data_IF_928086196900
#
_entry.id   IF_928086196900
#
_cell.length_a   1.000
_cell.length_b   1.000
_cell.length_c   1.000
_cell.angle_alpha   90.00
_cell.angle_beta   90.00
_cell.angle_gamma   90.00
#
_symmetry.space_group_name_H-M   'P 1'
#
loop_
_entity.id
_entity.type
_entity.pdbx_description
1 polymer ?
#
# COMPACT_ATOMS: atom_id res chain seq x y z
N UNK A 1 -38.74 -39.07 29.29
CA UNK A 1 -39.56 -38.34 28.35
C UNK A 1 -38.55 -36.81 28.01
N UNK A 2 -37.90 -36.43 26.93
CA UNK A 2 -37.01 -35.28 26.75
C UNK A 2 -37.61 -34.29 25.65
N UNK A 3 -38.78 -33.72 26.00
CA UNK A 3 -39.00 -32.68 24.67
C UNK A 3 -38.13 -32.32 23.58
N UNK A 4 -37.87 -32.04 23.01
CA UNK A 4 -36.83 -31.46 21.39
C UNK A 4 -37.73 -30.54 21.16
N UNK A 5 -37.51 -29.18 21.85
CA UNK A 5 -37.80 -27.93 21.62
C UNK A 5 -37.39 -27.43 20.40
N UNK A 6 -37.74 -28.08 19.41
CA UNK A 6 -37.94 -27.49 18.12
C UNK A 6 -37.90 -25.86 17.65
N UNK A 7 -37.31 -25.11 17.76
CA UNK A 7 -37.05 -23.56 17.77
C UNK A 7 -38.04 -23.72 16.07
N UNK A 8 -39.18 -22.81 15.51
CA UNK A 8 -39.39 -22.49 14.52
C UNK A 8 -38.54 -21.51 13.98
N UNK A 9 -37.54 -22.13 13.04
CA UNK A 9 -37.31 -21.03 12.20
C UNK A 9 -37.73 -20.80 11.01
N UNK A 10 -38.35 -19.36 10.90
CA UNK A 10 -39.06 -18.68 10.12
C UNK A 10 -38.05 -18.66 8.58
N UNK A 11 -37.92 -19.58 7.90
CA UNK A 11 -36.97 -19.51 6.24
C UNK A 11 -38.16 -19.39 5.51
N UNK A 12 -38.09 -18.02 4.96
CA UNK A 12 -38.55 -17.95 3.83
C UNK A 12 -38.49 -18.48 2.38
N UNK A 13 -39.38 -19.06 1.89
CA UNK A 13 -38.70 -19.70 0.11
C UNK A 13 -37.99 -18.69 -0.30
N UNK A 14 -37.42 -17.31 -0.03
CA UNK A 14 -36.92 -16.35 -0.16
C UNK A 14 -35.54 -16.51 0.05
N UNK A 15 -35.15 -16.99 0.78
CA UNK A 15 -34.04 -17.21 1.46
C UNK A 15 -33.01 -17.97 1.13
N UNK A 16 -32.66 -17.91 0.04
CA UNK A 16 -31.11 -18.37 -0.57
C UNK A 16 -29.93 -18.86 0.29
N UNK A 17 -30.16 -19.94 0.58
CA UNK A 17 -28.85 -20.48 1.81
C UNK A 17 -27.62 -20.02 0.62
N UNK A 18 -26.42 -19.26 1.74
CA UNK A 18 -25.63 -19.22 1.33
C UNK A 18 -24.03 -20.06 1.39
N UNK A 19 -24.07 -20.96 0.52
CA UNK A 19 -22.86 -22.05 0.56
C UNK A 19 -21.99 -21.16 1.44
N UNK A 20 -20.86 -21.93 2.20
CA UNK A 20 -19.80 -20.81 2.73
C UNK A 20 -18.95 -21.18 2.14
N UNK A 21 -17.98 -19.86 1.56
CA UNK A 21 -16.62 -19.85 1.21
C UNK A 21 -15.49 -21.34 1.43
N UNK A 22 -15.15 -22.21 0.89
CA UNK A 22 -14.00 -23.30 1.31
C UNK A 22 -12.95 -23.34 1.42
N UNK A 23 -11.90 -24.01 2.62
CA UNK A 23 -10.55 -23.75 2.58
C UNK A 23 -9.73 -24.41 1.78
N UNK A 24 -8.49 -24.28 1.25
CA UNK A 24 -8.09 -22.83 1.64
C UNK A 24 -9.15 -22.19 0.18
N UNK A 25 -9.26 -20.94 0.49
CA UNK A 25 -10.35 -20.00 -0.67
C UNK A 25 -10.45 -18.26 -0.59
N UNK A 26 -10.51 -17.60 -1.39
CA UNK A 26 -10.73 -16.03 -1.72
C UNK A 26 -11.11 -15.92 -1.60
N UNK A 27 -11.92 -14.37 -1.62
CA UNK A 27 -12.84 -13.23 -1.80
C UNK A 27 -12.58 -12.11 -2.81
N UNK A 28 -12.59 -12.20 -3.75
CA UNK A 28 -12.49 -11.20 -4.63
C UNK A 28 -12.61 -10.43 -5.46
N UNK A 29 -14.62 -10.58 -4.79
CA UNK A 29 -15.42 -9.54 -5.40
C UNK A 29 -16.25 -9.07 -4.57
N UNK A 30 -16.80 -8.05 -4.45
CA UNK A 30 -18.04 -7.38 -3.82
C UNK A 30 -19.49 -8.22 -4.06
N UNK A 31 -19.12 -9.11 -5.27
CA UNK A 31 -20.48 -9.50 -5.90
C UNK A 31 -20.68 -10.93 -5.48
N UNK A 32 -19.38 -11.39 -4.56
CA UNK A 32 -19.16 -12.63 -4.17
C UNK A 32 -20.36 -13.80 -3.05
N UNK A 33 -21.48 -14.04 -3.00
CA UNK A 33 -22.43 -14.22 -2.14
C UNK A 33 -21.80 -14.87 -0.61
N UNK A 34 -20.80 -15.10 -0.77
CA UNK A 34 -20.05 -15.48 0.46
C UNK A 34 -20.16 -14.32 1.92
N UNK A 35 -19.68 -12.90 0.57
CA UNK A 35 -19.79 -11.74 1.72
C UNK A 35 -21.43 -11.15 2.18
N UNK A 36 -21.75 -12.02 3.03
CA UNK A 36 -23.17 -11.70 3.89
C UNK A 36 -23.10 -10.08 4.29
N UNK A 37 -22.58 -9.50 4.83
CA UNK A 37 -22.43 -8.07 5.43
C UNK A 37 -21.53 -6.96 4.62
N UNK A 38 -22.07 -6.03 4.66
CA UNK A 38 -20.96 -5.26 4.19
C UNK A 38 -21.22 -3.71 5.01
N UNK A 39 -20.47 -2.71 5.32
CA UNK A 39 -21.33 -1.82 5.77
C UNK A 39 -20.25 -0.42 5.82
N UNK A 40 -20.44 0.78 5.34
CA UNK A 40 -19.50 1.78 5.00
C UNK A 40 -18.42 1.48 4.06
N UNK A 41 -18.79 0.79 2.86
CA UNK A 41 -17.96 0.29 1.89
C UNK A 41 -19.22 0.07 0.25
N UNK A 42 -18.27 0.18 -0.58
CA UNK A 42 -19.14 0.24 -1.72
C UNK A 42 -18.32 -1.03 -2.54
N UNK A 43 -19.25 -2.09 -2.62
CA UNK A 43 -18.91 -3.69 -3.43
C UNK A 43 -18.27 -3.34 -4.65
N UNK A 44 -17.16 -3.65 -5.00
CA UNK A 44 -16.48 -3.96 -6.65
C UNK A 44 -17.26 -5.26 -6.40
N UNK A 45 -17.12 -5.36 -8.46
CA UNK A 45 -17.32 -6.59 -9.09
C UNK A 45 -16.04 -7.06 -9.18
N UNK A 46 -14.88 -6.34 -9.45
CA UNK A 46 -13.52 -7.08 -9.75
C UNK A 46 -11.99 -7.04 -8.49
N UNK A 47 -12.96 -6.33 -7.25
CA UNK A 47 -12.51 -5.72 -6.54
C UNK A 47 -13.23 -6.59 -5.11
N UNK A 48 -12.78 -6.57 -4.14
CA UNK A 48 -13.82 -6.52 -3.02
C UNK A 48 -15.03 -5.26 -2.63
N UNK A 49 -14.07 -4.13 -2.48
CA UNK A 49 -14.75 -2.74 -3.16
C UNK A 49 -13.94 -1.84 -2.28
N UNK A 50 -14.57 -0.56 -2.07
CA UNK A 50 -14.09 0.76 -1.27
C UNK A 50 -14.45 0.84 -0.44
N UNK A 51 -13.80 1.23 0.85
CA UNK A 51 -14.19 2.06 2.23
C UNK A 51 -14.86 3.67 1.40
N UNK A 52 -16.42 3.80 2.38
CA UNK A 52 -16.69 5.13 2.31
C UNK A 52 -16.76 5.79 3.15
N UNK A 53 -16.54 5.35 4.78
CA UNK A 53 -16.69 6.01 5.91
C UNK A 53 -15.59 4.67 6.73
N UNK A 54 -15.40 5.79 7.95
CA UNK A 54 -14.66 4.55 8.63
C UNK A 54 -15.46 4.73 10.73
N UNK A 55 -15.30 3.76 10.91
CA UNK A 55 -14.98 2.32 11.12
C UNK A 55 -16.28 1.94 9.67
N UNK A 56 -15.83 0.82 9.40
CA UNK A 56 -16.55 0.10 7.56
C UNK A 56 -16.07 -1.41 8.31
N UNK A 57 -16.84 -2.16 7.91
CA UNK A 57 -16.88 -3.60 8.28
C UNK A 57 -17.84 -4.38 7.39
N UNK A 58 -17.42 -5.84 7.22
CA UNK A 58 -17.83 -6.88 6.37
C UNK A 58 -17.60 -8.11 6.84
N UNK A 59 -18.62 -8.81 6.66
CA UNK A 59 -18.85 -10.42 7.00
C UNK A 59 -19.12 -11.77 5.79
N UNK A 60 -18.27 -12.45 6.13
CA UNK A 60 -17.84 -13.59 5.13
C UNK A 60 -18.64 -15.03 5.39
N UNK A 61 -19.48 -15.70 4.46
CA UNK A 61 -19.63 -17.05 5.35
C UNK A 61 -17.91 -18.12 4.95
N UNK A 62 -17.42 -18.30 5.48
CA UNK A 62 -16.39 -19.13 5.63
C UNK A 62 -16.85 -20.61 6.54
N UNK A 63 -16.05 -21.31 5.88
CA UNK A 63 -16.26 -22.91 6.03
C UNK A 63 -15.57 -23.52 7.63
N UNK A 64 -16.52 -23.28 8.26
CA UNK A 64 -15.25 -24.08 9.49
C UNK A 64 -14.89 -25.35 9.40
N UNK A 65 -13.69 -25.94 9.95
CA UNK A 65 -13.24 -26.74 9.54
C UNK A 65 -12.27 -27.69 10.98
N UNK A 66 -12.90 -26.34 12.08
CA UNK A 66 -11.95 -26.70 13.24
C UNK A 66 -10.68 -26.79 13.63
N UNK A 67 -9.45 -26.23 12.42
CA UNK A 67 -8.64 -25.87 12.18
C UNK A 67 -8.17 -24.29 12.63
N UNK A 68 -7.01 -23.46 13.04
CA UNK A 68 -7.11 -22.38 12.86
C UNK A 68 -6.86 -22.32 11.12
N UNK A 69 -7.22 -20.73 10.84
CA UNK A 69 -7.22 -20.10 9.44
C UNK A 69 -6.86 -18.94 9.40
N UNK A 70 -5.33 -19.44 8.84
CA UNK A 70 -4.99 -17.72 8.26
C UNK A 70 -5.45 -16.90 7.43
N UNK A 71 -5.81 -15.81 7.91
CA UNK A 71 -6.50 -14.62 6.86
C UNK A 71 -5.69 -13.65 6.82
N UNK A 72 -5.19 -13.42 5.45
CA UNK A 72 -4.19 -12.04 4.85
C UNK A 72 -5.19 -11.62 3.83
N UNK A 73 -5.28 -10.33 4.33
CA UNK A 73 -6.34 -8.89 4.12
C UNK A 73 -5.43 -8.18 3.39
N UNK A 74 -5.95 -7.35 1.58
CA UNK A 74 -5.11 -6.92 1.00
C UNK A 74 -5.57 -5.52 0.06
N UNK A 75 -5.10 -4.49 0.62
CA UNK A 75 -5.50 -2.99 0.61
C UNK A 75 -4.71 -2.42 -0.19
N UNK A 76 -5.32 -1.57 -1.16
CA UNK A 76 -4.73 -0.36 -2.43
C UNK A 76 -5.15 0.82 -1.36
N UNK A 77 -3.88 1.88 -1.67
CA UNK A 77 -4.37 3.22 -1.81
C UNK A 77 -4.14 3.65 -3.20
N UNK A 78 -4.58 3.99 -4.11
CA UNK A 78 -4.99 4.77 -5.73
C UNK A 78 -5.12 5.92 -6.01
N UNK A 79 -4.95 6.64 -6.94
CA UNK A 79 -5.51 7.99 -7.47
C UNK A 79 -7.14 8.31 -7.18
N UNK A 80 -7.75 6.67 -7.00
CA UNK A 80 -9.32 7.39 -6.73
C UNK A 80 -9.50 7.10 -5.60
N UNK A 81 -8.83 6.46 -5.09
CA UNK A 81 -8.86 6.49 -3.26
C UNK A 81 -9.02 7.74 -2.39
N UNK A 82 -7.78 8.51 -3.28
CA UNK A 82 -7.48 9.50 -2.97
C UNK A 82 -8.80 10.57 -3.48
N UNK A 83 -8.97 11.14 -4.84
CA UNK A 83 -10.74 11.39 -5.16
C UNK A 83 -11.46 11.21 -3.88
N UNK A 84 -11.82 9.97 -3.89
CA UNK A 84 -13.20 9.21 -3.16
C UNK A 84 -12.68 10.40 -1.00
N UNK A 85 -11.90 10.31 -0.46
CA UNK A 85 -11.23 11.19 0.20
C UNK A 85 -11.51 12.46 0.65
N UNK A 86 -10.27 12.91 -0.76
CA UNK A 86 -10.86 14.11 -0.73
C UNK A 86 -12.62 14.83 -1.15
N UNK A 87 -12.96 14.17 -1.21
CA UNK A 87 -14.54 14.59 -1.96
C UNK A 87 -15.75 14.43 -0.38
N UNK A 88 -14.94 13.67 0.45
CA UNK A 88 -15.95 13.09 1.44
C UNK A 88 -15.41 13.55 2.75
N UNK A 89 -14.06 13.95 2.65
CA UNK A 89 -13.84 14.33 4.38
C UNK A 89 -13.12 15.95 3.93
N UNK A 90 -13.96 16.56 4.12
CA UNK A 90 -14.52 18.34 4.35
C UNK A 90 -13.41 18.52 5.52
N UNK A 91 -13.22 18.17 6.81
CA UNK A 91 -13.26 18.16 8.34
C UNK A 91 -11.61 18.56 8.01
N UNK A 92 -10.77 19.81 8.22
CA UNK A 92 -9.52 19.99 8.03
C UNK A 92 -8.87 19.29 9.12
N UNK A 93 -7.83 18.84 8.53
CA UNK A 93 -6.76 17.93 9.07
C UNK A 93 -5.54 18.59 8.49
N UNK A 94 -4.17 18.03 9.41
CA UNK A 94 -3.37 18.80 9.36
C UNK A 94 -2.30 18.03 8.02
N UNK A 95 -2.49 17.27 7.46
CA UNK A 95 -1.67 17.13 6.47
C UNK A 95 -3.24 16.22 5.42
N UNK A 96 -2.65 16.69 4.10
CA UNK A 96 -3.91 16.33 2.94
C UNK A 96 -2.94 15.95 1.50
N UNK A 97 -3.45 15.73 0.40
CA UNK A 97 -3.05 15.13 -0.96
C UNK A 97 -2.57 13.58 -0.68
N UNK A 98 -1.85 14.00 -2.16
CA UNK A 98 -1.47 12.34 -2.76
C UNK A 98 -0.46 11.62 -1.63
N UNK A 99 0.63 12.63 -1.14
CA UNK A 99 1.59 12.20 -0.27
C UNK A 99 1.28 11.96 1.40
N UNK A 100 -0.55 12.13 1.54
CA UNK A 100 -0.92 11.96 2.66
C UNK A 100 -1.19 10.46 3.40
N UNK A 101 -0.27 10.14 4.57
CA UNK A 101 -0.69 8.89 4.76
C UNK A 101 -1.96 8.33 5.26
N UNK A 102 -2.06 6.86 5.11
CA UNK A 102 -3.36 6.11 5.56
C UNK A 102 -3.13 5.01 6.70
N UNK A 103 -2.74 5.42 8.03
CA UNK A 103 -2.92 4.06 8.61
C UNK A 103 -4.53 3.89 9.01
N UNK A 104 -4.38 2.79 9.31
CA UNK A 104 -5.76 1.96 9.42
C UNK A 104 -5.49 0.65 10.20
N UNK A 105 -6.28 -0.26 11.06
CA UNK A 105 -6.16 -0.78 12.50
C UNK A 105 -7.23 -1.65 11.62
N UNK A 106 -7.07 -2.99 11.19
CA UNK A 106 -7.54 -4.04 11.42
C UNK A 106 -7.80 -4.87 12.32
N UNK A 107 -9.36 -5.18 12.60
CA UNK A 107 -10.22 -6.38 14.08
C UNK A 107 -10.45 -7.00 13.07
N UNK A 108 -10.36 -8.09 13.42
CA UNK A 108 -11.49 -9.14 13.33
C UNK A 108 -11.90 -9.59 14.59
N UNK A 109 -13.44 -10.45 14.14
CA UNK A 109 -13.90 -10.88 15.81
C UNK A 109 -13.99 -9.86 16.65
N UNK A 110 -13.96 -8.59 16.34
CA UNK A 110 -13.97 -7.33 17.47
C UNK A 110 -12.21 -7.45 18.33
N UNK A 111 -11.31 -8.48 17.36
CA UNK A 111 -10.00 -7.94 18.24
C UNK A 111 -9.04 -7.75 17.11
N UNK A 112 -8.30 -6.75 17.63
CA UNK A 112 -7.45 -5.91 16.80
C UNK A 112 -6.32 -6.85 17.07
N UNK A 113 -5.90 -7.13 15.38
CA UNK A 113 -5.12 -8.07 14.43
C UNK A 113 -3.91 -7.44 13.82
N UNK A 114 -3.98 -6.12 13.44
CA UNK A 114 -2.94 -5.85 12.82
C UNK A 114 -2.98 -3.92 12.43
N UNK A 115 -2.05 -3.47 11.77
CA UNK A 115 -2.22 -1.89 10.89
C UNK A 115 -1.97 -2.34 9.78
N UNK A 116 -2.17 -1.63 8.77
CA UNK A 116 -1.39 -1.34 7.45
C UNK A 116 -1.37 0.33 7.39
N UNK A 117 0.15 0.60 7.18
CA UNK A 117 0.45 2.11 6.55
C UNK A 117 0.45 1.62 4.79
N UNK A 118 -0.15 3.08 4.00
CA UNK A 118 -0.28 3.01 3.07
C UNK A 118 -0.07 4.52 2.47
N UNK A 119 1.71 4.56 2.02
CA UNK A 119 1.71 5.98 1.83
C UNK A 119 1.82 6.02 0.03
N UNK A 120 1.22 6.94 -0.61
CA UNK A 120 1.83 7.23 -1.72
C UNK A 120 3.25 7.61 -2.07
N UNK A 121 4.13 7.62 -3.20
CA UNK A 121 5.45 8.22 -3.66
C UNK A 121 4.57 9.75 -3.57
N UNK A 122 5.25 10.71 -3.43
CA UNK A 122 4.76 11.80 -4.18
C UNK A 122 5.00 12.24 -5.46
N UNK A 123 6.26 11.33 -5.86
CA UNK A 123 6.89 11.57 -7.22
C UNK A 123 6.33 10.74 -8.13
N UNK A 124 5.73 10.09 -7.39
CA UNK A 124 4.90 8.82 -8.52
C UNK A 124 3.85 8.90 -8.16
N UNK A 125 2.62 10.04 -8.23
CA UNK A 125 1.37 9.73 -8.12
C UNK A 125 0.49 9.05 -8.70
N UNK A 126 1.14 8.31 -9.43
CA UNK A 126 0.09 7.19 -10.34
C UNK A 126 0.58 5.61 -9.88
N UNK A 127 1.51 5.43 -8.98
CA UNK A 127 1.66 3.84 -8.22
C UNK A 127 1.10 3.96 -7.12
N UNK A 128 -0.26 3.11 -6.55
CA UNK A 128 -0.71 2.69 -5.45
C UNK A 128 0.22 2.19 -4.85
N UNK A 129 -0.52 2.78 -3.75
CA UNK A 129 0.54 2.05 -2.06
C UNK A 129 0.03 1.07 -1.91
N UNK A 130 0.58 -0.19 -1.69
CA UNK A 130 -0.35 -1.66 -1.00
C UNK A 130 0.10 -1.87 -0.22
N UNK A 131 -0.68 -2.41 0.90
CA UNK A 131 -0.02 -3.21 1.97
C UNK A 131 -0.92 -4.66 2.20
N UNK A 132 -0.69 -5.24 3.20
CA UNK A 132 -1.29 -6.36 3.74
C UNK A 132 -1.42 -6.47 4.94
N UNK A 133 -2.15 -7.30 5.68
CA UNK A 133 -2.03 -7.56 7.14
C UNK A 133 -2.84 -9.15 7.02
N UNK A 134 -1.61 -9.82 7.57
CA UNK A 134 -2.02 -11.60 7.68
C UNK A 134 -1.94 -11.74 9.13
N UNK A 135 -3.06 -12.46 9.82
CA UNK A 135 -3.45 -13.11 10.80
C UNK A 135 -3.94 -14.34 11.15
N UNK A 136 -4.04 -14.79 11.85
CA UNK A 136 -4.93 -16.27 12.21
C UNK A 136 -5.92 -16.11 12.73
N UNK A 137 -6.80 -16.80 12.61
CA UNK A 137 -8.09 -16.82 13.58
C UNK A 137 -8.13 -18.41 14.34
N UNK A 138 -8.19 -18.96 15.52
CA UNK A 138 -8.64 -19.51 16.19
C UNK A 138 -9.75 -20.40 16.03
N UNK A 139 -9.72 -21.60 15.99
CA UNK A 139 -10.83 -22.55 15.78
C UNK A 139 -12.26 -22.47 16.46
N UNK A 140 -12.07 -21.55 17.52
CA UNK A 140 -13.34 -20.52 18.29
C UNK A 140 -13.77 -19.44 17.85
N UNK A 141 -12.87 -18.65 16.97
CA UNK A 141 -12.97 -17.89 16.55
C UNK A 141 -13.94 -17.63 15.29
N UNK A 142 -13.90 -18.85 15.01
CA UNK A 142 -15.06 -18.73 13.30
C UNK A 142 -16.07 -19.43 14.15
N UNK A 143 -17.19 -19.55 14.30
CA UNK A 143 -18.42 -20.05 15.01
C UNK A 143 -18.72 -20.99 14.24
N UNK A 144 -19.97 -22.29 14.40
CA UNK A 144 -20.11 -22.80 14.19
C UNK A 144 -20.85 -22.86 12.50
N UNK A 145 -20.99 -21.61 12.76
CA UNK A 145 -21.96 -20.62 11.39
C UNK A 145 -20.66 -20.28 10.65
N UNK A 146 -19.59 -19.94 10.80
CA UNK A 146 -18.84 -19.62 9.52
C UNK A 146 -18.66 -18.45 9.69
N UNK A 147 -18.97 -17.72 10.20
CA UNK A 147 -18.93 -16.28 9.95
C UNK A 147 -18.14 -15.29 10.53
N UNK A 148 -16.81 -14.89 9.45
CA UNK A 148 -15.88 -13.97 9.64
C UNK A 148 -15.89 -12.61 9.54
N UNK A 149 -16.33 -11.90 10.81
CA UNK A 149 -15.76 -10.71 10.74
C UNK A 149 -15.16 -9.64 10.75
N UNK A 150 -14.30 -8.86 9.42
CA UNK A 150 -13.54 -7.99 9.32
C UNK A 150 -13.96 -6.69 9.96
N UNK A 151 -12.66 -6.08 10.40
CA UNK A 151 -13.21 -4.20 10.58
C UNK A 151 -11.88 -3.83 10.05
N UNK A 152 -12.21 -1.99 9.82
CA UNK A 152 -11.62 -1.48 9.65
C UNK A 152 -11.66 -0.60 9.70
N UNK A 153 -10.63 0.28 11.02
CA UNK A 153 -10.89 1.58 11.73
C UNK A 153 -9.39 2.92 11.64
N UNK A 154 -10.31 3.67 11.94
CA UNK A 154 -8.90 4.66 11.91
C UNK A 154 -8.59 4.96 12.91
N UNK A 155 -7.14 5.55 13.15
CA UNK A 155 -6.63 5.96 14.38
C UNK A 155 -6.81 7.02 14.50
N UNK A 156 -7.58 7.98 15.16
CA UNK A 156 -7.92 9.14 15.49
C UNK A 156 -7.47 9.46 17.10
N UNK A 157 -7.18 8.39 17.85
CA UNK A 157 -6.91 8.93 19.18
C UNK A 157 -5.77 7.35 19.64
N UNK A 158 -5.02 8.04 20.26
CA UNK A 158 -3.47 7.81 20.96
C UNK A 158 -2.54 7.41 20.28
N UNK A 159 -2.13 8.30 19.32
CA UNK A 159 -1.38 8.24 18.19
C UNK A 159 -0.25 8.83 18.68
N UNK A 160 1.25 8.45 18.56
CA UNK A 160 1.97 9.64 18.94
C UNK A 160 2.05 10.79 18.00
N UNK A 161 3.05 12.07 18.24
CA UNK A 161 2.70 13.37 17.56
C UNK A 161 3.95 13.05 16.16
N UNK A 162 4.76 12.38 16.57
CA UNK A 162 5.94 12.23 15.62
C UNK A 162 5.18 11.60 14.41
N UNK A 163 3.71 10.58 14.35
CA UNK A 163 2.84 9.95 13.52
C UNK A 163 1.82 10.62 12.80
N UNK A 164 2.23 11.54 11.92
CA UNK A 164 0.44 11.77 12.04
C UNK A 164 -0.22 10.95 10.98
N UNK A 165 -1.20 10.96 11.22
CA UNK A 165 -2.48 9.87 10.66
C UNK A 165 -3.22 11.08 10.02
N UNK A 166 -4.01 10.55 8.97
CA UNK A 166 -5.28 11.36 7.97
C UNK A 166 -6.70 10.98 8.86
N UNK A 167 -7.77 12.16 9.65
CA UNK A 167 -9.09 11.73 10.06
C UNK A 167 -9.58 10.32 9.09
N UNK A 168 -10.02 9.45 9.66
CA UNK A 168 -11.21 8.63 8.37
C UNK A 168 -9.91 8.09 7.47
N UNK A 169 -8.92 7.95 7.61
CA UNK A 169 -7.70 7.23 6.80
C UNK A 169 -7.92 5.71 6.03
N UNK A 170 -9.37 5.28 6.54
CA UNK A 170 -10.15 4.61 5.33
C UNK A 170 -10.26 4.51 4.75
N UNK A 171 -11.45 5.90 4.32
CA UNK A 171 -11.98 6.64 3.52
C UNK A 171 -11.54 5.87 1.79
N UNK A 172 -11.81 5.41 1.33
CA UNK A 172 -11.05 5.87 -0.25
C UNK A 172 -10.52 4.49 -0.63
N UNK A 173 -9.83 3.69 0.72
CA UNK A 173 -9.16 2.55 0.95
C UNK A 173 -9.96 1.14 0.19
N UNK A 174 -9.27 0.89 -0.97
CA UNK A 174 -9.53 -0.34 -1.67
C UNK A 174 -9.13 -1.96 -0.64
N UNK A 175 -10.18 -2.74 -0.60
CA UNK A 175 -9.73 -4.06 -0.14
C UNK A 175 -9.82 -4.67 -1.68
N UNK A 176 -8.80 -5.55 -1.83
CA UNK A 176 -8.56 -6.06 -3.04
C UNK A 176 -8.70 -7.76 -3.25
N UNK A 177 -8.50 -8.15 -2.34
CA UNK A 177 -8.78 -9.48 -1.90
C UNK A 177 -8.74 -10.05 -0.44
N UNK A 178 -9.17 -11.22 0.10
CA UNK A 178 -8.89 -11.38 1.11
C UNK A 178 -8.76 -12.89 0.82
N UNK A 179 -7.71 -13.89 1.74
CA UNK A 179 -7.18 -15.12 0.95
C UNK A 179 -7.49 -15.96 2.56
N UNK A 180 -8.26 -16.72 3.18
CA UNK A 180 -8.89 -17.84 3.91
C UNK A 180 -7.56 -19.44 3.73
N UNK A 181 -7.27 -19.92 4.43
CA UNK A 181 -6.09 -21.12 4.20
C UNK A 181 -6.02 -21.66 5.85
N UNK A 182 -6.10 -22.77 5.75
CA UNK A 182 -5.96 -23.60 6.81
C UNK A 182 -4.07 -23.63 7.18
N UNK A 183 -4.38 -23.78 8.34
CA UNK A 183 -2.92 -23.62 8.76
C UNK A 183 -2.64 -25.30 9.68
N UNK A 184 -1.69 -25.92 9.49
CA UNK A 184 -1.17 -26.89 10.20
C UNK A 184 0.22 -26.21 11.27
N UNK A 185 0.24 -26.09 11.94
CA UNK A 185 1.42 -25.42 13.04
C UNK A 185 2.22 -23.54 12.75
N UNK A 186 3.06 -23.89 12.87
CA UNK A 186 3.64 -22.33 13.47
C UNK A 186 3.00 -21.17 13.22
N UNK A 187 3.04 -20.10 13.24
CA UNK A 187 2.15 -18.65 12.54
C UNK A 187 3.31 -17.78 11.79
N UNK A 188 3.03 -18.06 10.28
CA UNK A 188 3.78 -17.01 10.03
C UNK A 188 2.63 -15.77 10.29
N UNK A 189 3.04 -14.09 10.68
CA UNK A 189 2.08 -13.41 11.03
C UNK A 189 3.04 -12.14 9.91
N UNK A 190 1.73 -11.36 9.71
CA UNK A 190 1.89 -10.04 9.00
C UNK A 190 3.36 -9.43 8.67
N UNK A 191 3.90 -9.07 7.03
CA UNK A 191 4.35 -8.64 6.92
C UNK A 191 4.44 -7.14 7.64
N UNK A 192 5.85 -6.49 7.60
CA UNK A 192 5.68 -5.34 7.61
C UNK A 192 5.15 -4.41 6.77
N UNK A 193 4.15 -3.36 7.22
CA UNK A 193 3.90 -2.76 5.72
C UNK A 193 4.25 -1.47 6.21
N UNK A 194 5.48 -1.22 5.06
CA UNK A 194 6.16 0.20 4.95
C UNK A 194 5.33 1.18 4.46
N UNK A 195 5.67 2.65 5.33
CA UNK A 195 4.89 3.79 4.73
C UNK A 195 5.70 5.08 5.28
N UNK A 196 6.08 5.92 3.68
CA UNK A 196 7.22 7.37 4.42
C UNK A 196 5.65 8.54 4.67
N UNK A 197 5.99 8.40 5.84
CA UNK A 197 5.61 10.04 6.70
C UNK A 197 6.30 10.50 6.35
N UNK A 198 6.04 12.08 6.03
CA UNK A 198 7.04 13.59 5.78
C UNK A 198 8.16 13.55 7.42
N UNK A 199 9.13 13.70 6.68
CA UNK A 199 10.37 14.08 8.16
C UNK A 199 9.67 15.00 8.64
N UNK A 200 10.03 15.43 10.03
CA UNK A 200 9.78 16.43 11.10
C UNK A 200 11.20 17.26 10.53
N UNK A 201 10.63 18.31 9.72
CA UNK A 201 12.56 19.36 9.67
C UNK A 201 13.25 19.51 10.88
N UNK A 202 12.16 19.64 12.48
CA UNK A 202 12.85 20.32 13.51
C UNK A 202 13.76 19.67 13.93
N UNK A 203 13.61 18.10 14.10
CA UNK A 203 14.15 17.30 14.90
C UNK A 203 15.35 17.06 14.48
N UNK A 204 16.50 17.49 13.91
CA UNK A 204 17.44 17.30 13.45
C UNK A 204 18.53 15.91 13.00
N UNK A 205 17.40 15.02 13.12
CA UNK A 205 17.84 13.64 13.02
C UNK A 205 17.55 12.83 11.45
N UNK A 206 18.03 12.48 10.49
CA UNK A 206 17.82 11.88 9.28
C UNK A 206 16.99 10.69 9.45
N UNK A 207 15.63 10.44 9.17
CA UNK A 207 14.57 9.43 9.26
C UNK A 207 15.26 8.24 8.17
N UNK A 208 16.10 7.39 8.45
CA UNK A 208 16.50 6.38 8.07
C UNK A 208 15.31 5.43 7.16
N UNK A 209 15.35 5.81 5.47
CA UNK A 209 14.56 5.57 4.66
C UNK A 209 13.03 5.81 4.97
N UNK A 210 12.34 6.18 3.92
CA UNK A 210 10.89 6.21 3.58
C UNK A 210 9.98 6.64 5.01
N UNK A 211 10.57 6.85 6.09
CA UNK A 211 9.56 7.24 7.01
C UNK A 211 9.96 5.98 8.34
N UNK A 212 8.40 6.18 8.64
CA UNK A 212 8.36 4.99 9.24
C UNK A 212 7.79 3.70 9.33
N UNK A 213 7.11 2.83 9.62
CA UNK A 213 6.85 1.39 9.53
C UNK A 213 5.71 1.17 10.73
N UNK A 214 5.01 -0.30 10.18
CA UNK A 214 3.91 -0.73 11.24
C UNK A 214 4.86 -2.17 11.34
N UNK A 215 4.95 -2.20 12.79
CA UNK A 215 5.33 -3.84 13.07
C UNK A 215 3.79 -4.58 13.78
N UNK A 216 3.26 -5.75 12.94
CA UNK A 216 2.26 -5.94 13.84
C UNK A 216 2.60 -6.97 15.07
N UNK A 217 1.82 -7.42 16.11
CA UNK A 217 2.10 -7.97 17.15
C UNK A 217 2.20 -9.55 16.42
N UNK A 218 2.70 -10.43 17.09
CA UNK A 218 3.01 -11.70 16.91
C UNK A 218 2.16 -12.56 18.17
N UNK A 219 1.86 -13.88 17.84
CA UNK A 219 0.88 -14.33 19.07
C UNK A 219 1.96 -15.30 19.97
N UNK A 220 3.16 -15.51 19.62
CA UNK A 220 4.44 -15.82 20.37
C UNK A 220 4.72 -15.12 21.37
N UNK A 221 4.95 -15.46 22.19
CA UNK A 221 5.23 -14.71 23.82
C UNK A 221 6.72 -14.48 23.73
N UNK A 222 7.26 -13.80 22.75
CA UNK A 222 8.61 -13.72 22.65
C UNK A 222 8.71 -12.32 21.43
N UNK A 223 9.91 -12.01 21.96
CA UNK A 223 10.28 -10.63 21.36
C UNK A 223 10.37 -10.61 19.83
N UNK A 224 10.39 -9.51 19.29
CA UNK A 224 9.87 -9.46 17.94
C UNK A 224 11.13 -8.58 17.04
N UNK A 225 11.74 -9.54 16.10
CA UNK A 225 13.36 -9.18 15.39
C UNK A 225 13.16 -8.16 13.91
N UNK A 226 13.70 -7.44 13.46
CA UNK A 226 13.54 -6.92 12.75
C UNK A 226 14.97 -6.66 12.08
N UNK A 227 15.09 -6.63 10.95
CA UNK A 227 16.44 -6.17 10.35
C UNK A 227 16.38 -4.96 9.31
N UNK A 228 17.01 -3.64 9.72
CA UNK A 228 17.13 -2.96 9.01
C UNK A 228 18.17 -2.83 8.35
N UNK A 229 18.17 -3.37 6.64
CA UNK A 229 19.13 -3.24 5.77
C UNK A 229 19.60 -2.12 5.24
N UNK A 230 20.64 -1.41 5.26
CA UNK A 230 21.87 -0.85 4.38
C UNK A 230 21.69 -1.40 3.16
N UNK A 231 21.46 -0.18 2.03
CA UNK A 231 21.73 -0.61 0.39
C UNK A 231 22.15 0.64 -0.10
N UNK A 232 23.94 0.62 -0.62
CA UNK A 232 23.78 2.10 -1.66
C UNK A 232 23.28 1.95 -2.94
N UNK A 233 22.32 3.03 -3.35
CA UNK A 233 21.73 3.05 -4.27
C UNK A 233 22.60 4.52 -5.10
N UNK A 234 22.50 4.36 -6.31
CA UNK A 234 23.31 5.34 -7.08
C UNK A 234 22.38 6.43 -7.10
N UNK A 235 22.82 7.49 -6.33
CA UNK A 235 21.86 9.32 -6.64
C UNK A 235 21.50 8.96 -7.60
N UNK A 236 19.30 9.49 -7.38
CA UNK A 236 18.76 9.24 -8.52
C UNK A 236 19.32 10.94 -9.10
N UNK A 237 19.67 10.95 -10.15
CA UNK A 237 19.86 12.31 -11.04
C UNK A 237 18.67 12.64 -11.81
N UNK A 238 18.40 13.90 -10.99
CA UNK A 238 17.27 14.65 -11.80
C UNK A 238 17.12 14.21 -13.06
N UNK A 239 16.83 13.81 -13.61
CA UNK A 239 16.99 13.71 -15.73
C UNK A 239 16.56 14.82 -16.14
N UNK A 240 17.40 15.16 -17.19
CA UNK A 240 17.19 16.48 -17.55
C UNK A 240 16.20 17.16 -17.80
N UNK A 241 15.40 18.08 -17.04
CA UNK A 241 14.20 18.62 -17.51
C UNK A 241 14.18 18.94 -19.13
N UNK A 242 13.48 18.11 -19.87
CA UNK A 242 12.67 18.49 -20.81
C UNK A 242 11.64 19.48 -20.71
N UNK A 243 11.88 20.82 -20.83
CA UNK A 243 10.82 21.62 -21.18
C UNK A 243 10.45 21.17 -22.52
N UNK A 244 9.35 20.77 -21.83
CA UNK A 244 8.02 20.36 -22.85
C UNK A 244 7.16 21.38 -22.90
N UNK A 245 7.17 22.29 -23.08
CA UNK A 245 5.99 23.37 -23.45
C UNK A 245 4.73 22.87 -23.78
N UNK A 246 3.89 23.24 -22.86
CA UNK A 246 2.52 22.28 -23.25
C UNK A 246 2.14 23.70 -24.27
N UNK A 247 1.72 23.14 -25.75
CA UNK A 247 1.32 23.98 -27.00
C UNK A 247 -0.64 24.28 -26.81
N UNK A 248 -0.51 24.94 -26.15
CA UNK A 248 -1.86 25.71 -25.53
C UNK A 248 -2.71 26.60 -26.61
N UNK A 249 -3.31 26.12 -27.34
CA UNK A 249 -4.34 26.83 -28.57
C UNK A 249 -4.85 27.63 -27.85
N UNK A 250 -5.21 28.70 -28.35
CA UNK A 250 -5.69 30.13 -27.69
C UNK A 250 -7.28 30.11 -27.94
N UNK A 251 -8.60 29.98 -27.05
CA UNK A 251 -9.60 30.43 -27.64
C UNK A 251 -10.11 31.80 -26.68
N UNK A 252 -10.62 32.92 -27.49
CA UNK A 252 -10.43 34.26 -26.70
C UNK A 252 -12.74 33.95 -26.78
N UNK A 253 -13.15 34.23 -25.26
CA UNK A 253 -13.56 35.69 -25.01
C UNK A 253 -14.37 35.47 -24.02
N UNK A 254 -14.41 36.45 -22.93
CA UNK A 254 -14.88 36.95 -21.59
C UNK A 254 -15.97 36.32 -21.22
N UNK A 255 -15.58 36.98 -19.38
CA UNK A 255 -16.27 36.70 -18.37
C UNK A 255 -17.50 37.77 -18.14
N UNK A 256 -18.53 37.35 -17.43
CA UNK A 256 -19.29 37.61 -16.43
C UNK A 256 -20.59 37.97 -16.58
N UNK A 257 -21.62 37.08 -15.51
CA UNK A 257 -21.19 37.28 -14.32
C UNK A 257 -22.69 36.51 -13.49
N UNK A 258 -22.26 36.25 -12.24
CA UNK A 258 -23.55 35.45 -11.24
C UNK A 258 -24.56 36.12 -11.01
N UNK A 259 -25.56 35.42 -10.12
CA UNK A 259 -25.64 34.38 -9.60
C UNK A 259 -27.45 34.12 -10.08
N UNK A 260 -28.05 32.78 -9.96
CA UNK A 260 -28.56 32.77 -8.09
C UNK A 260 -30.25 31.26 -8.77
N UNK A 261 -30.16 31.00 -7.70
CA UNK A 261 -31.08 30.02 -7.41
C UNK A 261 -32.21 29.23 -8.41
N UNK A 262 -32.31 27.86 -8.35
CA UNK A 262 -33.04 27.32 -7.99
C UNK A 262 -33.31 25.55 -8.43
N UNK A 263 -33.84 24.87 -7.63
CA UNK A 263 -34.37 23.70 -7.91
C UNK A 263 -35.28 23.39 -8.91
N UNK A 264 -34.67 22.23 -9.85
CA UNK A 264 -35.46 21.22 -10.56
C UNK A 264 -34.72 20.73 -11.43
N UNK A 265 -34.49 19.94 -10.45
CA UNK A 265 -33.87 18.28 -11.07
C UNK A 265 -35.29 18.11 -11.17
N UNK A 266 -36.12 17.72 -12.06
CA UNK A 266 -37.54 17.15 -12.34
C UNK A 266 -37.70 17.27 -14.30
N UNK A 267 -37.47 16.90 -15.21
CA UNK A 267 -38.08 17.36 -15.99
C UNK A 267 -36.99 17.14 -17.46
N UNK A 268 -37.39 15.85 -18.23
CA UNK A 268 -36.61 16.15 -19.81
C UNK A 268 -35.71 15.06 -19.84
N UNK A 269 -35.82 13.95 -19.19
CA UNK A 269 -35.66 12.44 -20.12
C UNK A 269 -36.96 12.84 -20.75
N UNK A 270 -36.74 11.73 -21.85
CA UNK A 270 -37.74 11.84 -23.17
C UNK A 270 -37.90 13.53 -24.05
N UNK A 271 -36.92 13.58 -25.04
CA UNK A 271 -36.98 13.38 -26.50
C UNK A 271 -35.67 13.54 -27.25
N UNK A 272 -35.88 13.01 -28.06
CA UNK A 272 -34.89 12.60 -29.62
C UNK A 272 -34.08 11.83 -29.80
N UNK A 273 -33.86 10.74 -29.65
CA UNK A 273 -33.86 9.73 -30.94
C UNK A 273 -35.08 9.95 -31.68
N UNK A 274 -34.19 10.06 -33.34
CA UNK A 274 -34.59 9.97 -34.35
C UNK A 274 -34.80 11.20 -35.01
N UNK A 275 -34.15 11.73 -36.13
CA UNK A 275 -33.89 12.27 -37.23
C UNK A 275 -32.47 12.60 -38.14
N UNK A 276 -31.90 12.72 -39.10
CA UNK A 276 -32.20 11.97 -39.94
C UNK A 276 -31.26 11.73 -40.72
N UNK A 277 -31.09 10.65 -42.12
CA UNK A 277 -30.48 9.93 -42.59
C UNK A 277 -30.70 11.02 -44.03
N UNK A 278 -29.26 11.34 -45.09
CA UNK A 278 -29.74 10.79 -46.20
C UNK A 278 -29.49 12.40 -46.85
N UNK A 279 -28.17 12.08 -47.99
CA UNK A 279 -27.75 12.82 -49.14
C UNK A 279 -26.28 14.03 -49.13
N UNK A 280 -25.68 13.93 -49.74
CA UNK A 280 -24.84 12.90 -51.26
C UNK A 280 -23.32 13.56 -51.27
N UNK A 281 -22.65 12.93 -51.82
CA UNK A 281 -20.98 12.63 -52.20
C UNK A 281 -21.21 13.65 -53.09
N UNK A 282 -19.97 14.37 -53.20
CA UNK A 282 -19.15 14.40 -54.71
C UNK A 282 -17.74 14.56 -54.08
N UNK A 283 -16.42 13.92 -54.30
CA UNK A 283 -15.32 13.46 -54.64
C UNK A 283 -14.55 15.09 -54.51
N UNK A 284 -13.10 15.05 -54.43
CA UNK A 284 -12.17 15.72 -54.55
C UNK A 284 -11.29 16.29 -53.77
N UNK A 285 -9.98 16.41 -53.29
CA UNK A 285 -8.95 15.58 -53.69
C UNK A 285 -7.87 15.11 -52.31
N UNK A 286 -7.59 14.52 -52.92
CA UNK A 286 -5.93 14.17 -52.51
C UNK A 286 -4.87 14.88 -53.14
N UNK A 287 -3.54 15.67 -51.82
CA UNK A 287 -2.72 15.41 -51.72
C UNK A 287 -2.11 15.08 -50.52
N UNK A 288 -2.51 14.69 -49.11
CA UNK A 288 -1.74 14.90 -48.13
C UNK A 288 -1.48 13.59 -46.93
N UNK A 289 -1.90 12.54 -47.74
CA UNK A 289 -1.19 11.06 -47.44
C UNK A 289 0.00 10.87 -47.89
N UNK A 290 0.86 11.19 -48.77
CA UNK A 290 2.09 11.09 -49.70
C UNK A 290 2.92 11.13 -49.22
N UNK A 291 3.10 12.75 -48.24
CA UNK A 291 4.03 12.95 -47.11
C UNK A 291 4.48 12.28 -46.07
N UNK A 292 3.54 12.12 -45.37
CA UNK A 292 3.67 11.18 -44.09
C UNK A 292 4.22 9.77 -43.66
N UNK A 293 4.30 8.96 -45.53
CA UNK A 293 4.90 7.89 -45.55
C UNK A 293 6.24 7.50 -45.76
N UNK A 294 6.68 8.90 -46.38
CA UNK A 294 8.41 8.94 -46.61
C UNK A 294 9.09 9.11 -44.91
N UNK A 295 8.17 9.76 -44.08
CA UNK A 295 8.80 10.33 -42.82
C UNK A 295 8.90 9.00 -41.84
N UNK A 296 8.06 8.00 -42.40
CA UNK A 296 7.85 7.36 -41.04
C UNK A 296 8.80 6.28 -41.78
N UNK A 297 9.56 5.91 -43.25
CA UNK A 297 9.99 5.46 -43.51
C UNK A 297 12.11 5.17 -43.00
N UNK A 298 11.98 6.75 -43.11
CA UNK A 298 13.14 7.44 -42.77
C UNK A 298 13.79 7.15 -40.96
N UNK A 299 12.43 6.83 -40.87
CA UNK A 299 12.80 7.30 -39.14
C UNK A 299 12.98 5.28 -38.91
N UNK A 300 12.30 4.69 -39.41
CA UNK A 300 12.64 2.96 -38.77
C UNK A 300 14.07 2.47 -39.55
N UNK A 301 14.56 3.16 -40.91
CA UNK A 301 16.65 2.96 -41.44
C UNK A 301 17.22 3.54 -40.26
N UNK A 302 16.99 4.46 -39.32
CA UNK A 302 17.58 5.06 -38.31
C UNK A 302 17.85 4.18 -37.34
N UNK A 303 16.73 3.79 -36.81
CA UNK A 303 16.60 2.93 -35.64
C UNK A 303 16.98 1.40 -36.03
N UNK A 304 16.90 1.06 -36.98
CA UNK A 304 18.04 -0.42 -37.55
C UNK A 304 19.22 -0.31 -37.53
N UNK A 305 19.76 1.30 -38.02
CA UNK A 305 21.39 1.59 -38.38
C UNK A 305 21.96 1.42 -36.67
N UNK A 306 21.10 2.25 -35.38
CA UNK A 306 21.63 2.60 -34.85
C UNK A 306 21.46 1.04 -33.57
N UNK A 307 20.72 -0.06 -33.96
CA UNK A 307 20.46 -1.20 -33.45
C UNK A 307 21.22 -1.64 -33.57
N UNK A 308 22.15 -1.93 -34.92
CA UNK A 308 23.57 -2.76 -35.81
C UNK A 308 24.73 -1.88 -35.37
N UNK A 309 24.73 -1.32 -34.41
CA UNK A 309 26.12 -0.55 -34.13
C UNK A 309 26.26 -0.95 -32.89
N UNK A 310 24.96 -1.24 -31.83
CA UNK A 310 25.03 -1.97 -30.57
C UNK A 310 25.53 -3.40 -30.35
N UNK A 311 25.31 -3.98 -31.72
CA UNK A 311 25.62 -5.56 -31.70
C UNK A 311 26.90 -5.44 -32.20
N UNK A 312 27.65 -4.78 -32.62
CA UNK A 312 28.80 -4.80 -33.22
C UNK A 312 30.29 -4.53 -32.08
N UNK A 313 29.08 -3.83 -31.08
CA UNK A 313 30.29 -3.33 -29.91
C UNK A 313 30.75 -4.44 -28.55
N UNK A 314 30.05 -5.76 -28.80
CA UNK A 314 30.01 -6.81 -27.93
C UNK A 314 30.87 -8.01 -28.18
N UNK A 315 31.77 -7.62 -29.55
CA UNK A 315 32.08 -9.08 -29.76
C UNK A 315 33.80 -8.69 -29.58
N UNK A 316 34.13 -7.44 -29.01
CA UNK A 316 35.96 -7.44 -28.47
C UNK A 316 35.91 -7.01 -26.92
N UNK A 317 36.79 -7.64 -26.06
CA UNK A 317 37.08 -7.95 -25.05
C UNK A 317 36.47 -9.44 -24.54
N UNK A 318 37.15 -9.99 -25.18
CA UNK A 318 37.26 -11.62 -24.59
C UNK A 318 38.85 -11.92 -24.81
N UNK A 319 39.67 -11.46 -24.09
CA UNK A 319 41.15 -11.96 -23.09
C UNK A 319 41.90 -11.05 -22.49
N UNK A 320 41.79 -11.59 -21.15
CA UNK A 320 42.45 -11.00 -20.20
C UNK A 320 42.35 -11.82 -18.71
N UNK A 321 42.11 -13.23 -18.60
CA UNK A 321 42.29 -14.13 -17.46
C UNK A 321 43.56 -13.68 -16.53
N UNK A 322 43.59 -12.70 -15.43
CA UNK A 322 44.06 -12.87 -13.98
C UNK A 322 43.34 -13.05 -13.12
N UNK A 323 42.83 -14.34 -12.37
CA UNK A 323 42.84 -14.66 -11.16
C UNK A 323 43.31 -13.86 -9.93
N UNK A 324 42.76 -12.82 -9.96
CA UNK A 324 43.45 -12.02 -8.29
C UNK A 324 42.29 -13.20 -7.48
N UNK A 325 42.43 -13.49 -6.23
CA UNK A 325 41.40 -13.79 -5.34
C UNK A 325 40.97 -12.54 -4.54
N UNK A 326 39.43 -12.50 -4.99
CA UNK A 326 38.65 -12.06 -4.42
C UNK A 326 38.59 -11.92 -3.29
N UNK A 327 39.38 -11.39 -2.44
CA UNK A 327 38.84 -10.69 -1.21
C UNK A 327 37.54 -10.24 -1.10
N UNK A 328 36.87 -10.85 -0.58
CA UNK A 328 35.41 -10.46 -0.06
C UNK A 328 35.74 -8.84 0.37
N UNK A 329 34.99 -8.07 -0.73
CA UNK A 329 35.30 -6.53 -0.74
C UNK A 329 34.33 -6.59 0.78
N UNK A 330 35.12 -6.27 1.91
CA UNK A 330 33.84 -5.69 2.81
C UNK A 330 32.73 -4.49 2.68
N UNK A 331 32.01 -4.35 2.65
CA UNK A 331 30.84 -3.85 2.90
C UNK A 331 31.12 -2.40 3.47
N UNK A 332 31.10 -1.38 3.16
CA UNK A 332 31.88 -0.09 3.85
C UNK A 332 30.94 0.12 4.44
N UNK A 333 29.72 0.11 4.55
CA UNK A 333 28.53 0.05 5.43
C UNK A 333 28.47 -0.78 6.44
N UNK A 334 28.98 -1.55 6.67
CA UNK A 334 29.15 -2.47 7.72
C UNK A 334 29.85 -2.29 9.00
N UNK A 335 30.50 -1.68 8.91
CA UNK A 335 31.51 -1.05 9.51
C UNK A 335 31.27 -0.19 10.60
N UNK A 336 30.55 1.09 9.60
CA UNK A 336 29.46 2.25 9.80
C UNK A 336 28.29 1.82 10.88
N UNK A 337 27.61 0.64 10.68
CA UNK A 337 26.76 0.28 10.89
C UNK A 337 26.87 0.00 12.39
N UNK A 338 28.37 -0.72 12.30
CA UNK A 338 28.66 -1.18 13.68
C UNK A 338 28.71 0.01 14.32
N UNK A 339 29.50 1.18 14.00
CA UNK A 339 29.94 2.45 14.46
C UNK A 339 28.92 3.31 15.03
N UNK A 340 27.73 3.02 14.32
CA UNK A 340 26.50 4.11 14.94
C UNK A 340 26.02 3.40 16.28
N UNK A 341 25.89 1.87 15.70
CA UNK A 341 24.92 1.36 16.74
C UNK A 341 26.03 1.08 18.47
N UNK A 342 27.09 1.18 18.54
CA UNK A 342 27.65 0.75 19.33
C UNK A 342 28.13 2.67 20.15
N UNK A 343 28.12 3.33 19.51
CA UNK A 343 28.12 4.75 19.99
C UNK A 343 26.13 5.50 20.17
N UNK A 344 25.69 4.25 19.78
CA UNK A 344 23.99 4.94 20.39
C UNK A 344 23.67 6.21 19.38
N UNK A 345 24.30 6.66 18.23
CA UNK A 345 23.76 7.38 17.34
C UNK A 345 22.66 6.64 16.42
N UNK A 346 21.96 5.59 16.88
CA UNK A 346 20.88 5.34 16.02
C UNK A 346 19.56 5.21 17.44
N UNK A 347 18.65 5.90 17.08
CA UNK A 347 17.58 6.03 18.35
C UNK A 347 16.06 5.03 17.09
N UNK A 348 15.46 4.26 17.49
CA UNK A 348 14.64 3.80 17.41
C UNK A 348 13.31 4.20 18.76
N UNK A 349 12.03 4.68 17.85
CA UNK A 349 11.11 5.10 18.68
C UNK A 349 9.78 4.36 18.21
N UNK A 350 9.35 3.54 19.38
CA UNK A 350 7.93 2.47 19.45
C UNK A 350 6.75 3.30 20.08
N UNK A 351 5.93 3.22 19.51
CA UNK A 351 4.13 3.74 19.64
C UNK A 351 3.43 2.66 19.65
N UNK A 352 2.76 1.76 20.29
CA UNK A 352 1.63 1.48 20.18
C UNK A 352 0.50 1.97 19.58
N UNK A 353 -0.34 1.40 18.67
CA UNK A 353 -1.38 1.91 18.11
C UNK A 353 -2.84 1.50 18.81
N UNK A 354 -2.68 0.46 19.71
CA UNK A 354 -3.90 0.40 20.37
C UNK A 354 -3.46 0.11 21.61
N UNK A 355 -4.81 -0.01 22.48
CA UNK A 355 -4.97 -0.01 23.84
C UNK A 355 -3.94 -1.23 24.30
N UNK A 356 -2.64 -0.96 24.85
CA UNK A 356 -1.77 -1.88 25.40
C UNK A 356 -0.78 -1.49 25.95
N UNK A 357 0.30 -1.85 26.44
CA UNK A 357 1.82 -1.57 26.72
C UNK A 357 2.65 -2.00 25.63
N UNK A 358 3.15 -1.10 25.40
CA UNK A 358 4.63 -0.96 24.05
C UNK A 358 5.56 -1.33 24.84
N UNK A 359 5.87 -2.66 24.26
CA UNK A 359 7.34 -2.89 25.10
C UNK A 359 8.63 -1.73 24.70
N UNK A 360 9.39 -1.79 25.25
CA UNK A 360 10.74 -1.48 24.66
C UNK A 360 11.73 -1.93 23.44
N UNK A 361 12.59 -1.67 23.16
CA UNK A 361 13.63 -1.55 21.92
C UNK A 361 15.18 -1.02 22.23
N UNK A 362 15.72 -2.75 21.50
CA UNK A 362 17.08 -2.33 21.76
C UNK A 362 17.53 -2.77 20.16
N UNK A 363 18.11 -2.01 20.27
CA UNK A 363 19.28 -1.88 18.61
C UNK A 363 20.79 -2.48 18.92
N UNK A 364 20.40 -3.27 17.53
CA UNK A 364 22.13 -4.56 17.47
C UNK A 364 22.76 -4.36 16.20
N UNK A 365 24.09 -4.02 16.18
CA UNK A 365 24.38 -4.14 14.74
C UNK A 365 24.97 -5.94 14.41
N UNK A 366 24.32 -6.43 13.08
CA UNK A 366 24.33 -7.46 12.76
C UNK A 366 25.89 -7.33 11.61
N UNK A 367 26.33 -8.19 10.84
CA UNK A 367 26.80 -8.45 10.12
C UNK A 367 26.48 -8.05 8.42
N UNK A 368 27.14 -7.37 7.96
CA UNK A 368 26.71 -6.72 5.94
C UNK A 368 26.06 -5.49 6.22
N UNK A 369 25.88 -4.33 7.13
CA UNK A 369 25.32 -3.17 7.16
C UNK A 369 23.73 -3.45 7.62
N UNK A 370 24.08 -4.05 8.42
CA UNK A 370 22.64 -4.78 9.10
C UNK A 370 21.91 -4.15 10.67
N UNK A 371 21.25 -3.40 11.03
CA UNK A 371 20.85 -2.83 12.25
C UNK A 371 19.33 -4.06 12.87
N UNK A 372 20.03 -4.58 13.66
CA UNK A 372 18.33 -5.83 14.17
C UNK A 372 18.26 -4.94 15.15
N UNK A 373 16.50 -4.85 15.07
CA UNK A 373 15.61 -4.13 16.52
C UNK A 373 15.02 -5.15 16.86
N UNK A 374 15.61 -5.32 18.52
CA UNK A 374 14.76 -6.74 19.29
C UNK A 374 13.71 -5.66 20.03
N UNK A 375 12.39 -6.23 20.44
CA UNK A 375 11.49 -5.49 21.07
C UNK A 375 12.03 -6.29 22.63
N UNK A 376 11.62 -5.51 23.99
CA UNK A 376 12.00 -5.94 25.31
C UNK A 376 11.02 -7.28 25.96
N UNK A 377 10.53 -7.98 25.08
CA UNK A 377 9.22 -7.88 25.32
C UNK A 377 8.38 -8.57 23.96
N UNK A 378 7.36 -9.30 24.18
CA UNK A 378 6.03 -9.54 23.06
C UNK A 378 5.81 -8.63 22.80
N UNK A 379 4.91 -7.75 21.34
CA UNK A 379 4.47 -7.51 20.68
C UNK A 379 3.07 -7.76 20.73
N UNK A 380 2.20 -6.82 21.79
CA UNK A 380 0.79 -7.17 21.72
C UNK A 380 -0.05 -6.66 21.05
N UNK A 381 0.25 -5.26 20.72
CA UNK A 381 -0.72 -4.40 19.48
C UNK A 381 0.60 -3.81 18.37
N UNK A 382 -0.14 -3.59 17.39
CA UNK A 382 0.45 -3.10 16.39
C UNK A 382 0.91 -1.89 16.56
N UNK A 383 2.54 -1.68 16.45
CA UNK A 383 3.04 -0.78 16.61
C UNK A 383 3.47 0.10 15.96
N UNK A 384 3.43 1.36 16.09
CA UNK A 384 4.51 2.42 14.38
C UNK A 384 6.18 2.80 14.96
N UNK A 385 6.60 2.46 14.18
CA UNK A 385 8.21 2.50 14.29
C UNK A 385 8.96 3.28 13.66
N UNK A 386 9.79 4.42 14.32
CA UNK A 386 10.41 5.02 13.57
C UNK A 386 11.98 4.99 14.34
N UNK A 387 12.89 4.44 12.53
CA UNK A 387 14.56 4.51 13.05
C UNK A 387 14.93 6.10 12.59
N UNK A 388 15.54 6.58 13.52
CA UNK A 388 16.42 7.74 13.36
C UNK A 388 18.06 7.54 13.67
N UNK A 389 18.85 8.65 12.52
CA UNK A 389 20.28 8.43 12.88
C UNK A 389 20.74 9.81 13.10
N UNK A 390 21.31 10.49 13.72
CA UNK A 390 22.22 11.99 13.49
C UNK A 390 22.75 11.88 12.73
N UNK A 391 22.36 13.05 11.23
CA UNK A 391 23.75 13.35 10.37
C UNK A 391 24.15 13.03 10.38
N UNK A 392 25.39 14.04 11.24
CA UNK A 392 26.84 14.05 11.48
C UNK A 392 27.78 12.50 11.66
N UNK A 393 27.29 11.58 11.51
CA UNK A 393 28.02 10.54 11.83
C UNK A 393 27.62 9.28 10.47
N UNK A 394 27.25 9.74 9.31
CA UNK A 394 26.87 9.88 8.09
C UNK A 394 28.17 10.34 7.38
N UNK A 395 28.97 11.86 7.85
CA UNK A 395 29.51 12.21 6.87
C UNK A 395 31.12 11.96 6.90
N UNK A 396 31.44 11.19 7.67
CA UNK A 396 32.80 10.68 7.20
C UNK A 396 32.80 9.17 6.15
N UNK A 397 31.78 9.44 6.06
CA UNK A 397 32.00 7.84 4.48
C UNK A 397 31.75 8.24 3.57
N UNK A 398 33.00 8.23 2.68
CA UNK A 398 32.58 8.60 1.02
C UNK A 398 31.65 8.29 0.51
N UNK A 399 31.32 9.03 -0.23
CA UNK A 399 29.73 8.71 -1.28
C UNK A 399 28.74 8.03 -0.31
N UNK A 400 28.63 8.47 0.86
CA UNK A 400 27.48 8.14 1.86
C UNK A 400 26.64 9.51 2.39
N UNK A 401 25.52 9.21 1.94
CA UNK A 401 24.62 10.76 2.41
C UNK A 401 22.41 9.82 2.43
N UNK A 402 22.04 11.16 2.91
CA UNK A 402 20.98 10.79 3.05
C UNK A 402 19.98 10.24 1.70
N UNK A 403 20.35 10.85 0.56
CA UNK A 403 20.28 10.10 -0.56
C UNK A 403 20.49 8.88 -1.49
N UNK A 404 21.84 8.66 -1.08
CA UNK A 404 22.61 7.20 -1.21
C UNK A 404 22.21 6.20 -0.82
N UNK A 405 21.70 6.28 0.71
CA UNK A 405 21.01 4.96 1.35
C UNK A 405 19.79 4.17 1.12
N UNK A 406 19.55 3.41 1.00
CA UNK A 406 18.27 2.51 0.94
C UNK A 406 17.90 1.74 1.80
N UNK A 407 17.03 2.18 2.64
CA UNK A 407 16.77 0.87 4.06
C UNK A 407 15.54 0.51 3.49
N UNK A 408 15.86 -1.24 3.64
CA UNK A 408 14.76 -2.22 3.81
C UNK A 408 14.45 -2.52 5.20
N UNK A 409 13.22 -2.53 5.78
CA UNK A 409 13.14 -3.42 6.90
C UNK A 409 12.67 -4.90 6.71
N UNK A 410 13.14 -5.88 7.00
CA UNK A 410 13.38 -7.15 7.05
C UNK A 410 12.51 -7.73 8.09
N UNK A 411 11.04 -8.70 8.38
CA UNK A 411 11.01 -9.53 9.30
C UNK A 411 12.05 -10.23 9.54
N UNK A 412 12.40 -11.23 10.38
CA UNK A 412 13.09 -12.14 10.44
C UNK A 412 12.24 -12.97 11.24
N UNK A 413 12.24 -14.71 10.62
CA UNK A 413 11.46 -15.53 11.37
C UNK A 413 12.20 -16.24 12.83
N UNK A 414 11.81 -16.48 13.71
CA UNK A 414 12.65 -16.26 14.93
C UNK A 414 12.94 -17.67 15.16
#
# INVERSE_FOLDING_TARGET
MTRTFTVPHFQTAFDRRIEPLALPGELRSGAAPELTTVDQMVRGNAVIGRFIASPALLGVKVRPTGRPVRVTAHFRFDSMSLGWWEQRILTPGPIRGAGAPRLVLVRAQGKTRGAALLIRPEVDFRRAATGLVCFDLQPEELTVEGLFVFEMISIDTGRPEWAPAVPAGSVGIMMDLIEFAEVDGDRELGLVSTGTLPSDPEDGRLTLGAGYFVANPGDRDEPRRWIARATLVAPVLPGPRTKFAPLVDPVDEPIDSRPSTSRDAKQRIKHRAKRAARWVVPVAAVPVARRMRRRAAGLQRRLRRAAKRRMSARSAWLSASLSAPRASARNPLADVMADLVSRNLVQVELAGIGSGATPGVQVRARAGAEIEIVTDGPLRVPALVRLSIDPASLRGVPGVDDKTVRWDLVETES
#
